data_IF_731152241432
#
_entry.id   IF_731152241432
#
_cell.length_a   1.000
_cell.length_b   1.000
_cell.length_c   1.000
_cell.angle_alpha   90.00
_cell.angle_beta   90.00
_cell.angle_gamma   90.00
#
_symmetry.space_group_name_H-M   'P 1'
#
loop_
_entity.id
_entity.type
_entity.pdbx_description
1 polymer ?
#
# COMPACT_ATOMS: atom_id res chain seq x y z
N UNK A 1 -22.52 -30.20 -27.32
CA UNK A 1 -22.30 -29.60 -26.09
C UNK A 1 -21.70 -28.00 -26.18
N UNK A 2 -22.94 -27.05 -26.44
CA UNK A 2 -22.28 -26.00 -26.36
C UNK A 2 -21.76 -25.31 -25.38
N UNK A 3 -20.31 -24.61 -24.75
CA UNK A 3 -19.75 -23.59 -23.79
C UNK A 3 -20.30 -23.06 -23.70
N UNK A 4 -21.24 -22.28 -22.99
CA UNK A 4 -21.65 -20.66 -23.39
C UNK A 4 -20.72 -20.06 -21.99
N UNK A 5 -19.79 -19.49 -22.20
CA UNK A 5 -18.88 -18.42 -21.70
C UNK A 5 -19.91 -17.15 -21.23
N UNK A 6 -20.32 -17.11 -20.07
CA UNK A 6 -21.41 -15.92 -19.28
C UNK A 6 -19.61 -14.78 -19.39
N UNK A 7 -19.43 -13.68 -20.31
CA UNK A 7 -18.56 -12.46 -20.25
C UNK A 7 -18.70 -11.93 -19.14
N UNK A 8 -20.02 -11.35 -18.74
CA UNK A 8 -20.41 -10.70 -17.91
C UNK A 8 -20.02 -11.00 -16.59
N UNK A 9 -20.53 -12.36 -16.36
CA UNK A 9 -20.01 -12.90 -14.93
C UNK A 9 -18.23 -13.07 -14.49
N UNK A 10 -17.72 -13.30 -15.27
CA UNK A 10 -16.63 -13.57 -15.85
C UNK A 10 -15.71 -12.10 -15.36
N UNK A 11 -16.45 -11.50 -16.02
CA UNK A 11 -15.58 -9.73 -15.69
C UNK A 11 -15.99 -9.13 -14.26
N UNK A 12 -17.05 -9.24 -13.90
CA UNK A 12 -17.09 -8.68 -12.40
C UNK A 12 -16.33 -9.59 -11.64
N UNK A 13 -16.37 -11.10 -12.33
CA UNK A 13 -15.63 -12.31 -10.74
C UNK A 13 -13.94 -11.18 -10.77
N UNK A 14 -13.41 -10.89 -11.97
CA UNK A 14 -12.27 -10.40 -12.22
C UNK A 14 -11.74 -9.40 -11.60
N UNK A 15 -13.14 -8.10 -11.44
CA UNK A 15 -12.83 -6.85 -11.38
C UNK A 15 -12.94 -6.91 -9.18
N UNK A 16 -13.86 -7.64 -9.05
CA UNK A 16 -14.12 -8.37 -7.79
C UNK A 16 -12.43 -8.89 -6.83
N UNK A 17 -12.15 -9.71 -7.52
CA UNK A 17 -10.95 -10.68 -7.31
C UNK A 17 -9.63 -9.21 -7.15
N UNK A 18 -9.69 -8.43 -8.45
CA UNK A 18 -8.67 -7.25 -8.51
C UNK A 18 -9.02 -6.62 -7.53
N UNK A 19 -9.83 -5.43 -6.59
CA UNK A 19 -10.19 -4.84 -6.01
C UNK A 19 -9.64 -5.29 -4.41
N UNK A 20 -10.16 -6.87 -4.40
CA UNK A 20 -9.74 -6.95 -2.97
C UNK A 20 -8.38 -7.24 -2.77
N UNK A 21 -7.69 -7.88 -3.80
CA UNK A 21 -6.02 -8.10 -3.69
C UNK A 21 -5.59 -6.24 -3.90
N UNK A 22 -6.08 -5.33 -4.46
CA UNK A 22 -5.21 -4.21 -4.38
C UNK A 22 -5.72 -3.70 -2.87
N UNK A 23 -6.95 -3.66 -2.44
CA UNK A 23 -6.84 -3.36 -0.42
C UNK A 23 -6.06 -4.07 0.11
N UNK A 24 -5.96 -5.59 -0.08
CA UNK A 24 -4.71 -5.90 0.86
C UNK A 24 -3.20 -5.83 0.52
N UNK A 25 -3.29 -5.58 -0.63
CA UNK A 25 -1.69 -5.45 -1.08
C UNK A 25 -1.54 -3.53 -0.56
N UNK A 26 -2.61 -2.86 -0.57
CA UNK A 26 -2.15 -1.60 -0.23
C UNK A 26 -1.90 -1.41 1.38
N UNK A 27 -3.07 -2.12 2.02
CA UNK A 27 -2.57 -1.59 3.74
C UNK A 27 -1.07 -2.47 4.03
N UNK A 28 -0.76 -3.56 3.13
CA UNK A 28 0.98 -3.70 3.48
C UNK A 28 1.92 -2.53 3.23
N UNK A 29 1.43 -2.40 1.91
CA UNK A 29 2.45 -1.26 1.37
C UNK A 29 2.49 -0.09 2.31
N UNK A 30 1.44 0.20 3.02
CA UNK A 30 1.37 1.60 3.52
C UNK A 30 2.14 0.97 4.98
N UNK A 31 1.90 -0.22 5.98
CA UNK A 31 2.68 -0.21 7.02
C UNK A 31 4.21 -0.78 6.67
N UNK A 32 4.34 -1.23 5.51
CA UNK A 32 5.87 -1.07 5.02
C UNK A 32 6.32 0.17 5.05
N UNK A 33 5.62 0.96 4.33
CA UNK A 33 6.05 2.52 4.35
C UNK A 33 6.46 3.26 5.85
N UNK A 34 5.32 2.89 6.45
CA UNK A 34 5.29 3.40 8.31
C UNK A 34 6.47 2.76 8.66
N UNK A 35 7.09 1.70 8.27
CA UNK A 35 8.15 1.31 8.99
C UNK A 35 9.40 2.32 8.81
N UNK A 36 9.36 3.15 7.43
CA UNK A 36 10.43 3.61 7.40
C UNK A 36 10.62 5.35 7.43
N UNK A 37 8.72 5.45 7.93
CA UNK A 37 8.44 6.80 7.98
C UNK A 37 9.25 7.56 9.29
N UNK A 38 9.30 8.79 8.67
CA UNK A 38 9.94 9.60 10.04
C UNK A 38 8.78 9.89 11.09
N UNK A 39 9.45 10.05 12.31
CA UNK A 39 7.86 10.00 13.91
C UNK A 39 9.24 11.00 14.63
N UNK A 40 7.71 11.78 15.08
CA UNK A 40 8.00 12.50 16.41
C UNK A 40 7.20 12.27 16.93
N UNK A 41 5.88 12.72 16.99
CA UNK A 41 4.36 12.72 17.55
C UNK A 41 3.63 11.63 17.10
N UNK A 42 4.29 10.97 15.70
CA UNK A 42 3.71 10.05 14.92
C UNK A 42 2.27 10.08 14.18
N UNK A 43 2.00 11.61 14.23
CA UNK A 43 1.04 12.37 13.97
C UNK A 43 0.94 12.05 12.05
N UNK A 44 2.61 12.00 11.51
CA UNK A 44 2.73 12.05 9.83
C UNK A 44 2.22 10.26 9.75
N UNK A 45 2.39 9.31 10.75
CA UNK A 45 1.83 8.12 10.47
C UNK A 45 0.30 7.90 10.53
N UNK A 46 0.03 8.79 11.18
CA UNK A 46 -1.39 8.91 12.01
C UNK A 46 -2.32 9.11 10.87
N UNK A 47 -1.58 10.40 10.17
CA UNK A 47 -2.52 11.07 9.09
C UNK A 47 -2.58 10.23 7.96
N UNK A 48 -1.81 9.37 7.46
CA UNK A 48 -1.71 8.30 6.58
C UNK A 48 -2.64 7.11 6.21
N UNK A 49 -2.76 6.94 7.49
CA UNK A 49 -3.88 5.68 8.29
C UNK A 49 -5.51 6.14 7.50
N UNK A 50 -5.69 7.53 7.90
CA UNK A 50 -6.51 8.16 7.93
C UNK A 50 -6.79 8.71 6.38
N UNK A 51 -5.94 9.05 5.43
CA UNK A 51 -6.67 9.99 4.30
C UNK A 51 -6.00 8.84 3.07
N UNK A 52 -5.16 7.52 3.39
CA UNK A 52 -4.85 6.76 2.31
C UNK A 52 -6.20 5.98 1.75
N UNK A 53 -5.84 5.72 0.58
CA UNK A 53 -7.72 5.41 0.05
C UNK A 53 -6.63 3.78 -0.87
N UNK A 54 -7.15 2.67 0.07
CA UNK A 54 -6.73 1.72 -0.35
C UNK A 54 -7.89 1.04 -1.30
N UNK A 55 -8.35 1.24 -1.16
CA UNK A 55 -9.41 0.73 -2.76
C UNK A 55 -8.89 0.89 -3.88
N UNK A 56 -8.44 1.91 -3.99
CA UNK A 56 -7.63 2.52 -5.55
C UNK A 56 -5.89 2.74 -5.76
N UNK A 57 -5.38 1.59 -4.40
CA UNK A 57 -4.00 1.84 -4.05
C UNK A 57 -2.90 3.13 -4.09
N UNK A 58 -4.06 4.15 -2.97
CA UNK A 58 -3.48 5.28 -3.18
C UNK A 58 -2.97 5.47 -1.60
N UNK A 59 -1.32 6.13 -1.56
CA UNK A 59 -1.09 6.44 0.11
C UNK A 59 -1.11 7.39 0.21
N UNK A 60 -1.37 8.54 0.99
CA UNK A 60 -1.12 9.52 1.33
C UNK A 60 -1.11 9.98 2.71
N UNK A 61 0.20 11.10 2.94
CA UNK A 61 0.60 11.15 4.26
C UNK A 61 0.13 12.65 4.54
N UNK A 62 -0.81 13.05 4.83
CA UNK A 62 -1.69 14.35 4.87
C UNK A 62 -1.03 15.66 6.02
N UNK A 63 -0.20 15.87 6.66
CA UNK A 63 0.33 17.31 7.09
C UNK A 63 0.69 18.03 6.60
N UNK A 64 0.81 19.14 7.14
CA UNK A 64 1.32 20.28 6.52
C UNK A 64 2.98 20.45 6.51
N UNK A 65 3.40 19.57 6.88
CA UNK A 65 5.10 19.44 6.65
C UNK A 65 5.31 17.84 5.99
N UNK A 66 4.23 17.31 5.80
CA UNK A 66 4.65 15.65 4.84
C UNK A 66 5.72 15.77 4.10
N UNK A 67 5.31 16.73 3.01
CA UNK A 67 6.41 17.16 1.77
C UNK A 67 7.55 17.33 2.37
N UNK A 68 7.45 18.47 2.96
CA UNK A 68 9.36 18.94 3.90
C UNK A 68 9.74 17.63 3.99
N UNK A 69 9.26 16.82 5.08
CA UNK A 69 9.83 15.75 5.82
C UNK A 69 10.57 14.97 4.96
N UNK A 70 9.60 14.47 3.94
CA UNK A 70 9.47 13.52 2.64
C UNK A 70 11.12 13.66 2.45
N UNK A 71 11.81 14.90 1.61
CA UNK A 71 12.85 15.09 0.84
C UNK A 71 13.95 15.83 2.25
N UNK A 72 14.20 15.71 2.98
CA UNK A 72 14.95 16.35 4.12
C UNK A 72 16.03 15.30 4.38
N UNK A 73 17.00 15.63 4.04
CA UNK A 73 18.33 14.64 4.46
C UNK A 73 18.36 13.91 5.80
N UNK A 74 18.10 15.00 6.58
CA UNK A 74 18.36 15.12 8.07
C UNK A 74 17.11 14.02 8.62
N UNK A 75 17.84 13.28 9.44
CA UNK A 75 16.60 12.34 9.88
C UNK A 75 17.11 11.52 11.52
N UNK A 76 16.27 12.29 12.33
CA UNK A 76 15.87 11.80 13.66
C UNK A 76 15.49 10.07 13.92
N UNK A 77 16.37 9.35 14.63
CA UNK A 77 16.08 8.05 14.61
C UNK A 77 16.31 7.44 16.16
N UNK A 78 15.51 8.34 17.48
CA UNK A 78 15.17 8.32 18.90
C UNK A 78 13.98 7.61 18.74
N UNK A 79 13.14 7.69 17.64
CA UNK A 79 12.13 6.80 17.43
C UNK A 79 11.76 5.98 16.97
N UNK A 80 12.28 6.22 15.86
CA UNK A 80 11.59 5.25 14.85
C UNK A 80 13.59 5.28 14.30
N UNK A 81 14.35 4.09 14.25
CA UNK A 81 15.93 3.67 14.01
C UNK A 81 15.69 3.66 12.67
N UNK A 82 14.22 2.95 12.01
CA UNK A 82 14.92 2.77 10.77
C UNK A 82 14.06 4.45 9.52
N UNK A 83 13.56 5.55 10.08
CA UNK A 83 13.24 6.72 9.63
C UNK A 83 14.29 6.72 8.51
N UNK A 84 13.94 6.87 7.34
CA UNK A 84 14.90 7.92 6.15
C UNK A 84 13.99 8.75 5.59
N UNK A 85 14.84 9.56 4.59
CA UNK A 85 14.02 10.52 3.50
C UNK A 85 13.59 9.41 2.38
N UNK A 86 12.35 10.14 1.89
CA UNK A 86 11.56 9.30 1.20
C UNK A 86 11.20 7.84 1.41
N UNK A 87 10.68 7.44 2.48
CA UNK A 87 10.34 6.44 3.16
C UNK A 87 9.69 5.30 2.44
N UNK A 88 8.79 6.16 1.92
CA UNK A 88 8.07 5.36 0.63
C UNK A 88 8.43 4.64 -0.03
N UNK A 89 9.26 5.34 -1.30
CA UNK A 89 10.15 4.99 -2.04
C UNK A 89 11.14 4.29 -1.65
N UNK A 90 11.85 4.07 -0.19
CA UNK A 90 12.91 3.11 0.67
C UNK A 90 12.35 1.73 0.90
N UNK A 91 10.87 2.22 1.11
CA UNK A 91 10.03 0.96 1.46
C UNK A 91 9.75 0.16 -0.09
N UNK A 92 9.15 0.68 -1.36
CA UNK A 92 9.40 -0.28 -2.45
C UNK A 92 10.59 -0.46 -3.02
N UNK A 93 11.17 0.05 -2.63
CA UNK A 93 13.08 -0.28 -3.11
C UNK A 93 12.88 -1.94 -2.47
N UNK A 94 12.95 -2.27 -1.18
CA UNK A 94 12.72 -2.96 -0.47
C UNK A 94 11.68 -4.15 -0.74
N UNK A 95 10.35 -3.79 -0.63
CA UNK A 95 9.21 -4.43 -0.59
C UNK A 95 8.57 -4.83 -1.78
N UNK A 96 8.80 -4.46 -2.91
CA UNK A 96 8.12 -4.20 -4.09
C UNK A 96 7.77 -5.90 -4.34
N UNK A 97 8.46 -6.55 -4.76
CA UNK A 97 8.45 -8.11 -4.73
C UNK A 97 7.34 -8.71 -3.78
N UNK A 98 7.32 -8.43 -2.54
CA UNK A 98 6.90 -8.60 -1.74
C UNK A 98 5.19 -8.33 -1.94
N UNK A 99 4.84 -7.61 -2.39
CA UNK A 99 4.01 -6.51 -2.61
C UNK A 99 3.41 -7.07 -3.82
N UNK A 100 4.15 -7.26 -5.09
CA UNK A 100 3.25 -8.27 -6.11
C UNK A 100 3.45 -9.85 -5.23
N UNK A 101 4.27 -10.20 -5.18
CA UNK A 101 3.51 -11.95 -4.76
C UNK A 101 1.99 -11.84 -3.68
N UNK A 102 2.26 -11.02 -2.82
CA UNK A 102 0.98 -10.73 -2.11
C UNK A 102 -0.15 -10.61 -3.48
N UNK A 103 0.01 -9.47 -3.96
CA UNK A 103 -0.94 -9.14 -4.39
C UNK A 103 -1.82 -10.30 -5.77
N UNK A 104 -0.36 -10.98 -6.15
CA UNK A 104 -0.95 -12.55 -6.99
C UNK A 104 -1.67 -13.43 -6.57
N UNK A 105 -0.99 -13.44 -5.04
CA UNK A 105 -1.55 -14.63 -4.33
C UNK A 105 -3.27 -14.34 -3.46
N UNK A 106 -3.79 -13.03 -3.44
CA UNK A 106 -4.99 -12.27 -3.21
C UNK A 106 -5.48 -12.80 -4.55
N UNK A 107 -5.11 -12.37 -5.28
CA UNK A 107 -6.05 -12.20 -6.96
C UNK A 107 -6.40 -13.98 -7.09
N UNK A 108 -5.46 -14.74 -6.98
CA UNK A 108 -5.59 -15.96 -7.13
C UNK A 108 -6.91 -16.88 -6.36
N UNK A 109 -6.32 -16.50 -5.01
CA UNK A 109 -7.45 -16.91 -4.21
C UNK A 109 -9.28 -15.90 -4.34
N UNK A 110 -9.04 -15.11 -4.69
CA UNK A 110 -10.86 -14.21 -4.68
C UNK A 110 -11.03 -14.80 -6.02
N UNK A 111 -9.87 -15.04 -6.89
CA UNK A 111 -10.50 -15.64 -8.40
C UNK A 111 -11.00 -16.74 -8.82
N UNK A 112 -10.89 -17.84 -7.32
CA UNK A 112 -11.52 -18.72 -7.13
C UNK A 112 -12.65 -19.00 -6.74
N UNK A 113 -13.32 -18.36 -5.61
CA UNK A 113 -14.77 -17.67 -5.18
C UNK A 113 -15.61 -17.86 -6.67
#
# INVERSE_FOLDING_TARGET
MKVTFNMTAAKEKIENASQKAVFIVTQQALKDCNYYCKQDTSELINSSILHSDFENGRLVWQTPYARYQYYLDNTRKDKNPNACKMWAHAAHAKHKKEWFDMMEKAFREFAKE
#
